data_IF_004007741978
#
_entry.id   IF_004007741978
#
_cell.length_a   1.000
_cell.length_b   1.000
_cell.length_c   1.000
_cell.angle_alpha   90.00
_cell.angle_beta   90.00
_cell.angle_gamma   90.00
#
_symmetry.space_group_name_H-M   'P 1'
#
loop_
_entity.id
_entity.type
_entity.pdbx_description
1 polymer ?
#
# COMPACT_ATOMS: atom_id res chain seq x y z
N UNK A 1 -17.07 23.48 1.62
CA UNK A 1 -15.33 22.80 2.25
C UNK A 1 -15.83 22.15 3.84
N UNK A 2 -15.17 21.04 4.02
CA UNK A 2 -15.38 20.15 5.06
C UNK A 2 -13.86 20.31 5.95
N UNK A 3 -13.90 20.31 7.15
CA UNK A 3 -12.84 20.24 8.04
C UNK A 3 -12.69 19.18 8.26
N UNK A 4 -11.45 18.48 8.77
CA UNK A 4 -10.90 17.27 9.06
C UNK A 4 -10.04 17.53 10.66
N UNK A 5 -10.77 17.04 11.63
CA UNK A 5 -10.07 17.47 12.90
C UNK A 5 -9.61 15.91 13.10
N UNK A 6 -8.14 16.24 13.35
CA UNK A 6 -7.39 14.50 13.40
C UNK A 6 -6.44 14.89 14.89
N UNK A 7 -6.46 14.02 15.98
CA UNK A 7 -5.84 14.35 17.17
C UNK A 7 -4.85 13.22 16.88
N UNK A 8 -3.67 14.19 16.86
CA UNK A 8 -2.24 13.26 16.40
C UNK A 8 -1.81 13.86 18.35
N UNK A 9 -0.60 12.42 18.19
CA UNK A 9 0.26 12.98 19.32
C UNK A 9 1.34 14.46 18.59
N UNK A 10 1.88 15.29 20.00
CA UNK A 10 2.61 16.55 19.93
C UNK A 10 4.30 15.82 19.25
N UNK A 11 4.93 14.83 19.47
CA UNK A 11 5.96 14.74 18.88
C UNK A 11 6.04 13.61 17.19
N UNK A 12 4.88 12.96 16.76
CA UNK A 12 4.56 12.65 15.76
C UNK A 12 3.99 13.91 14.75
N UNK A 13 3.40 14.78 15.33
CA UNK A 13 3.12 16.02 14.77
C UNK A 13 4.59 16.86 14.13
N UNK A 14 5.26 16.70 15.47
CA UNK A 14 6.63 17.98 14.92
C UNK A 14 7.39 16.63 13.67
N UNK A 15 7.81 15.91 14.32
CA UNK A 15 8.42 14.71 12.98
C UNK A 15 7.71 15.24 11.49
N UNK A 16 6.83 14.37 11.73
CA UNK A 16 5.31 14.41 10.54
C UNK A 16 5.92 15.74 9.33
N UNK A 17 5.57 17.00 10.32
CA UNK A 17 5.74 18.51 9.99
C UNK A 17 6.74 18.92 9.33
N UNK A 18 8.08 18.50 10.06
CA UNK A 18 9.64 18.51 9.85
C UNK A 18 9.88 17.52 8.38
N UNK A 19 9.05 16.34 8.44
CA UNK A 19 9.87 16.07 7.05
C UNK A 19 8.90 16.51 5.87
N UNK A 20 7.44 16.80 5.74
CA UNK A 20 6.74 17.45 4.93
C UNK A 20 7.37 18.78 4.32
N UNK A 21 7.94 19.82 5.52
CA UNK A 21 8.56 20.42 5.07
C UNK A 21 9.78 20.33 4.39
N UNK A 22 10.82 19.30 4.45
CA UNK A 22 11.58 19.24 3.28
C UNK A 22 11.08 18.82 1.98
N UNK A 23 10.27 17.83 2.23
CA UNK A 23 9.09 17.58 1.18
C UNK A 23 9.00 18.72 0.23
N UNK A 24 8.61 19.72 0.86
CA UNK A 24 7.91 21.03 0.12
C UNK A 24 6.51 20.76 0.19
N UNK A 25 6.07 20.02 0.74
CA UNK A 25 4.51 19.64 0.89
C UNK A 25 3.77 20.23 2.10
N UNK A 26 2.58 20.62 2.13
CA UNK A 26 1.68 20.88 2.93
C UNK A 26 1.18 20.02 3.66
N UNK A 27 0.97 20.05 5.15
CA UNK A 27 0.13 18.55 6.00
C UNK A 27 -0.97 18.52 5.36
N UNK A 28 -2.25 19.93 5.25
CA UNK A 28 -3.12 19.52 4.43
C UNK A 28 -3.31 18.88 2.83
N UNK A 29 -2.09 19.27 2.27
CA UNK A 29 -1.80 18.49 0.37
C UNK A 29 -2.00 16.96 1.10
N UNK A 30 -0.48 17.07 2.09
CA UNK A 30 -0.48 15.75 2.04
C UNK A 30 -1.72 14.45 2.82
N UNK A 31 -2.56 15.10 3.57
CA UNK A 31 -3.91 14.47 3.92
C UNK A 31 -4.64 14.74 2.36
N UNK A 32 -4.80 15.27 1.66
CA UNK A 32 -5.87 15.25 0.73
C UNK A 32 -5.47 14.66 -0.22
N UNK A 33 -3.92 14.27 -0.12
CA UNK A 33 -3.74 13.45 -1.46
C UNK A 33 -3.95 11.88 -0.90
N UNK A 34 -3.84 11.46 0.82
CA UNK A 34 -4.11 10.50 1.07
C UNK A 34 -5.95 9.99 1.35
N UNK A 35 -6.24 11.02 1.09
CA UNK A 35 -8.40 10.71 0.64
C UNK A 35 -8.21 10.13 -0.42
N UNK A 36 -7.71 11.40 -1.59
CA UNK A 36 -7.52 10.75 -2.92
C UNK A 36 -7.36 9.52 -3.30
N UNK A 37 -6.32 9.19 -3.15
CA UNK A 37 -5.74 7.46 -3.13
C UNK A 37 -7.08 6.51 -2.19
N UNK A 38 -7.28 7.00 -1.22
CA UNK A 38 -8.40 5.99 -0.46
C UNK A 38 -9.82 6.07 -1.87
N UNK A 39 -10.22 6.79 -2.08
CA UNK A 39 -11.33 7.15 -2.92
C UNK A 39 -11.50 6.78 -4.45
N UNK A 40 -9.46 6.68 -4.72
CA UNK A 40 -9.51 6.38 -6.35
C UNK A 40 -9.42 4.60 -6.15
N UNK A 41 -8.34 4.21 -4.85
CA UNK A 41 -7.89 2.79 -5.22
C UNK A 41 -8.70 1.88 -3.95
N UNK A 42 -9.29 2.44 -3.18
CA UNK A 42 -10.66 2.05 -2.11
C UNK A 42 -9.42 0.82 -0.93
N UNK A 43 -8.66 1.37 -1.22
CA UNK A 43 -7.29 0.97 -0.56
C UNK A 43 -6.46 1.77 0.60
N UNK A 44 -5.67 1.31 1.53
CA UNK A 44 -4.57 2.67 2.13
C UNK A 44 -3.48 2.66 1.06
N UNK A 45 -2.58 3.67 1.36
CA UNK A 45 -1.33 3.48 0.18
C UNK A 45 -0.07 3.11 0.77
N UNK A 46 -0.03 2.86 2.75
CA UNK A 46 0.70 2.51 3.10
C UNK A 46 -0.01 1.38 4.01
N UNK A 47 0.25 -0.08 3.46
CA UNK A 47 -0.03 -1.07 4.29
C UNK A 47 0.52 -1.14 5.25
N UNK A 48 -0.03 -0.61 6.84
CA UNK A 48 0.51 -0.95 7.53
C UNK A 48 0.76 -2.76 7.68
N UNK A 49 1.91 -3.55 8.02
CA UNK A 49 2.34 -4.91 7.61
C UNK A 49 1.55 -5.79 8.82
N UNK A 50 0.55 -6.30 7.96
CA UNK A 50 0.15 -7.26 7.89
C UNK A 50 0.07 -7.86 6.53
N UNK A 51 0.43 -8.39 5.92
CA UNK A 51 0.51 -9.34 5.10
C UNK A 51 -0.86 -9.52 5.23
N UNK A 52 -1.53 -9.49 4.07
CA UNK A 52 -3.18 -9.91 3.82
C UNK A 52 -2.32 -11.40 3.92
N UNK A 53 -2.91 -12.35 4.81
CA UNK A 53 -2.96 -13.69 4.97
C UNK A 53 -2.84 -14.18 3.59
N UNK A 54 -4.18 -13.66 2.57
CA UNK A 54 -3.93 -14.11 0.76
C UNK A 54 -3.21 -13.82 0.24
N UNK A 55 -1.80 -12.85 0.26
CA UNK A 55 -0.92 -13.32 -0.49
C UNK A 55 0.11 -13.45 0.36
N UNK A 56 0.31 -13.84 1.16
CA UNK A 56 1.43 -15.04 2.16
C UNK A 56 1.11 -16.07 1.84
N UNK A 57 -0.39 -16.70 1.47
CA UNK A 57 -0.67 -17.83 0.83
C UNK A 57 0.45 -18.19 -0.26
N UNK A 58 -0.11 -17.11 -1.47
CA UNK A 58 0.32 -17.78 -2.68
C UNK A 58 1.52 -17.62 -3.27
N UNK A 59 2.46 -16.35 -1.80
CA UNK A 59 4.03 -16.34 -1.85
C UNK A 59 4.43 -17.73 -1.79
N UNK A 60 4.05 -18.57 -0.43
CA UNK A 60 4.35 -19.56 0.29
C UNK A 60 4.21 -21.22 -1.29
N UNK A 61 3.25 -20.48 -1.88
CA UNK A 61 2.71 -21.38 -2.65
C UNK A 61 3.85 -21.53 -4.34
N UNK A 62 3.79 -20.20 -4.74
CA UNK A 62 4.85 -19.72 -5.64
C UNK A 62 6.30 -20.45 -5.14
N UNK A 63 7.13 -19.85 -3.70
CA UNK A 63 8.61 -20.96 -3.55
C UNK A 63 8.55 -22.03 -3.11
N UNK A 64 7.09 -23.22 -2.89
CA UNK A 64 7.33 -24.31 -2.79
C UNK A 64 7.02 -24.91 -4.67
N UNK A 65 6.52 -23.91 -5.64
CA UNK A 65 6.28 -24.40 -6.64
C UNK A 65 8.05 -24.64 -7.84
N UNK A 66 8.28 -23.49 -7.15
CA UNK A 66 9.55 -22.80 -7.72
C UNK A 66 10.81 -23.77 -7.00
N UNK A 67 10.54 -24.18 -6.17
CA UNK A 67 11.48 -24.97 -5.62
C UNK A 67 11.60 -26.93 -6.21
N UNK A 68 10.43 -27.35 -6.59
CA UNK A 68 10.26 -28.36 -7.55
C UNK A 68 9.55 -27.91 -8.62
N UNK A 69 10.13 -27.38 -9.70
CA UNK A 69 9.56 -26.53 -10.90
C UNK A 69 8.67 -28.01 -11.73
N UNK A 70 7.46 -28.21 -12.15
CA UNK A 70 7.02 -29.12 -13.26
C UNK A 70 7.37 -28.61 -14.09
N UNK A 71 7.06 -29.11 -15.33
CA UNK A 71 7.63 -29.17 -16.72
C UNK A 71 6.91 -28.20 -17.14
N UNK A 72 7.00 -27.02 -17.78
CA UNK A 72 6.23 -25.80 -18.60
C UNK A 72 5.77 -26.75 -19.55
N UNK A 73 4.30 -26.40 -19.57
CA UNK A 73 3.14 -26.72 -20.79
C UNK A 73 3.06 -25.28 -21.27
N UNK A 74 3.39 -25.29 -22.54
CA UNK A 74 2.97 -24.60 -23.31
C UNK A 74 1.68 -24.38 -23.73
N UNK A 75 1.20 -23.33 -23.08
CA UNK A 75 -0.01 -23.42 -23.74
C UNK A 75 -0.41 -21.81 -24.96
N UNK A 76 -1.50 -22.69 -25.94
CA UNK A 76 -1.76 -20.79 -26.75
C UNK A 76 -2.95 -20.66 -25.97
N UNK A 77 -3.25 -19.22 -25.95
CA UNK A 77 -4.09 -18.27 -25.77
C UNK A 77 -5.81 -18.38 -26.21
N UNK A 78 -5.63 -18.97 -27.10
CA UNK A 78 -6.82 -19.92 -28.13
C UNK A 78 -7.19 -20.88 -27.26
N UNK A 79 -6.77 -21.93 -26.27
CA UNK A 79 -6.80 -23.33 -25.84
C UNK A 79 -7.58 -22.80 -24.64
N UNK A 80 -7.98 -21.70 -24.21
CA UNK A 80 -7.60 -21.64 -22.65
C UNK A 80 -9.24 -21.81 -22.60
#
# INVERSE_FOLDING_TARGET
MATLNVRLDDKLKNEAYAVLEKLNITPTEAVRLLFQYVAENGRMPVKTLTVSDSEEALLRTVRERLADPQEAIKVRLDAL
#
